data_IF_784058887413
#
_entry.id   IF_784058887413
#
_cell.length_a   1.000
_cell.length_b   1.000
_cell.length_c   1.000
_cell.angle_alpha   90.00
_cell.angle_beta   90.00
_cell.angle_gamma   90.00
#
_symmetry.space_group_name_H-M   'P 1'
#
loop_
_entity.id
_entity.type
_entity.pdbx_description
1 polymer ?
#
# COMPACT_ATOMS: atom_id res chain seq x y z
N UNK A 1 0.65 -18.89 29.20
CA UNK A 1 0.90 -20.59 27.88
C UNK A 1 0.49 -19.72 26.69
N UNK A 2 1.14 -18.31 26.29
CA UNK A 2 1.84 -18.20 25.76
C UNK A 2 2.61 -18.65 24.34
N UNK A 3 1.59 -18.15 23.38
CA UNK A 3 2.24 -17.93 21.96
C UNK A 3 1.76 -16.80 22.14
N UNK A 4 1.99 -15.57 22.03
CA UNK A 4 3.10 -15.05 21.61
C UNK A 4 3.27 -14.40 19.88
N UNK A 5 2.16 -14.42 19.43
CA UNK A 5 1.95 -13.96 18.06
C UNK A 5 2.16 -12.59 18.34
N UNK A 6 2.60 -12.04 18.56
CA UNK A 6 3.57 -10.81 17.85
C UNK A 6 3.76 -10.75 16.79
N UNK A 7 2.13 -10.77 15.89
CA UNK A 7 1.76 -10.20 14.30
C UNK A 7 2.90 -9.05 14.63
N UNK A 8 4.08 -8.71 14.15
CA UNK A 8 4.73 -7.52 13.69
C UNK A 8 3.64 -6.75 13.06
N UNK A 9 2.60 -5.81 13.77
CA UNK A 9 2.29 -5.11 12.64
C UNK A 9 2.84 -4.25 11.72
N UNK A 10 3.22 -4.84 10.53
CA UNK A 10 3.94 -4.29 9.10
C UNK A 10 2.98 -2.93 8.73
N UNK A 11 3.99 -1.95 9.60
CA UNK A 11 3.01 -0.87 9.75
C UNK A 11 4.22 -0.41 8.18
N UNK A 12 3.39 -0.37 7.13
CA UNK A 12 3.84 -0.11 5.93
C UNK A 12 4.48 1.55 6.10
N UNK A 13 5.50 2.24 6.31
CA UNK A 13 5.35 3.89 6.48
C UNK A 13 6.19 4.05 5.46
N UNK A 14 5.44 4.65 4.47
CA UNK A 14 5.83 5.88 3.12
C UNK A 14 5.86 6.68 2.94
N UNK A 15 7.12 7.47 2.90
CA UNK A 15 7.76 9.23 3.51
C UNK A 15 7.50 9.30 1.85
N UNK A 16 6.58 10.48 1.39
CA UNK A 16 6.44 10.47 0.14
C UNK A 16 5.30 11.60 -0.25
N UNK A 17 5.89 12.82 -0.61
CA UNK A 17 4.39 13.76 -1.10
C UNK A 17 3.40 13.42 -1.92
N UNK A 18 2.53 14.23 -1.79
CA UNK A 18 1.77 13.61 -2.60
C UNK A 18 2.14 14.32 -4.31
N UNK A 19 3.04 15.22 -3.97
CA UNK A 19 2.93 15.88 -5.40
C UNK A 19 4.66 14.88 -5.98
N UNK A 20 5.23 14.10 -5.49
CA UNK A 20 6.04 13.34 -5.87
C UNK A 20 5.68 11.88 -6.04
N UNK A 21 4.42 11.50 -5.36
CA UNK A 21 3.62 10.72 -6.43
C UNK A 21 2.47 10.49 -7.28
N UNK A 22 2.29 12.15 -7.75
CA UNK A 22 1.25 13.03 -8.75
C UNK A 22 2.38 12.71 -10.30
N UNK A 23 3.56 13.16 -9.32
CA UNK A 23 4.50 12.98 -10.48
C UNK A 23 4.90 11.60 -11.40
N UNK A 24 5.57 10.58 -9.80
CA UNK A 24 5.35 9.49 -10.34
C UNK A 24 4.09 8.65 -11.23
N UNK A 25 3.15 8.79 -10.87
CA UNK A 25 1.98 8.37 -11.38
C UNK A 25 1.40 9.26 -12.56
N UNK A 26 1.94 9.91 -13.08
CA UNK A 26 2.02 10.70 -14.12
C UNK A 26 0.25 11.16 -14.23
N UNK A 27 -0.16 11.66 -12.85
CA UNK A 27 -1.78 12.02 -12.74
C UNK A 27 -1.37 13.65 -11.94
N UNK A 28 -2.00 14.47 -11.97
CA UNK A 28 -2.91 15.72 -11.00
C UNK A 28 -2.62 15.03 -9.73
N UNK A 29 -1.72 16.13 -9.07
CA UNK A 29 -1.87 16.44 -7.22
C UNK A 29 -3.60 15.67 -6.50
N UNK A 30 -4.28 16.41 -7.53
CA UNK A 30 -5.79 16.63 -6.93
C UNK A 30 -6.44 15.44 -7.17
N UNK A 31 -6.13 14.60 -7.94
CA UNK A 31 -6.37 13.21 -7.97
C UNK A 31 -5.76 12.25 -6.62
N UNK A 32 -4.51 12.23 -6.90
CA UNK A 32 -3.94 11.91 -5.39
C UNK A 32 -4.42 12.57 -3.83
N UNK A 33 -4.63 13.59 -4.12
CA UNK A 33 -5.67 14.48 -2.71
C UNK A 33 -6.53 13.82 -2.44
N UNK A 34 -7.60 13.52 -3.27
CA UNK A 34 -8.48 12.95 -3.28
C UNK A 34 -8.93 11.48 -3.32
N UNK A 35 -7.83 10.93 -4.04
CA UNK A 35 -7.64 9.51 -3.68
C UNK A 35 -7.28 9.09 -2.17
N UNK A 36 -6.27 9.82 -2.05
CA UNK A 36 -5.82 9.76 -0.46
C UNK A 36 -6.81 9.86 0.46
N UNK A 37 -7.35 11.00 0.69
CA UNK A 37 -8.28 11.62 1.66
C UNK A 37 -10.03 10.16 1.75
N UNK A 38 -9.98 9.61 0.50
CA UNK A 38 -10.98 8.64 0.48
C UNK A 38 -10.58 7.55 1.25
N UNK A 39 -9.23 7.17 1.24
CA UNK A 39 -8.77 6.31 1.49
C UNK A 39 -8.46 6.12 2.77
N UNK A 40 -8.15 7.65 3.27
CA UNK A 40 -7.94 7.93 4.73
C UNK A 40 -9.08 7.64 5.80
N UNK A 41 -10.34 8.40 5.22
CA UNK A 41 -11.98 8.05 5.43
C UNK A 41 -12.20 6.53 5.59
N UNK A 42 -11.73 5.71 4.92
CA UNK A 42 -11.94 4.54 4.42
C UNK A 42 -11.33 3.38 6.09
N UNK A 43 -10.33 4.25 6.36
CA UNK A 43 -9.56 3.77 7.80
C UNK A 43 -8.54 3.19 7.12
N UNK A 44 -7.99 2.72 5.75
CA UNK A 44 -7.28 1.76 5.25
C UNK A 44 -6.01 2.51 5.14
N UNK A 45 -5.39 3.85 5.55
CA UNK A 45 -4.30 4.29 5.69
C UNK A 45 -4.84 5.88 6.48
N UNK A 46 -3.40 6.33 7.13
CA UNK A 46 -3.13 7.50 8.12
C UNK A 46 -1.86 8.59 7.09
N UNK A 47 -2.45 9.71 6.43
CA UNK A 47 -1.57 10.75 6.23
C UNK A 47 -1.39 11.53 6.80
N UNK A 48 -0.10 11.87 7.27
CA UNK A 48 0.25 13.10 7.93
C UNK A 48 1.68 13.26 7.76
N UNK A 49 1.74 14.69 7.81
CA UNK A 49 2.90 15.62 6.57
C UNK A 49 4.14 14.93 5.51
N UNK A 50 3.50 14.05 4.63
CA UNK A 50 3.81 13.64 3.60
C UNK A 50 4.36 11.77 3.75
N UNK A 51 3.85 11.84 5.32
CA UNK A 51 4.23 10.04 5.83
C UNK A 51 2.50 9.34 5.34
N UNK A 52 2.78 8.53 4.82
CA UNK A 52 1.30 7.73 4.64
C UNK A 52 1.93 6.31 5.90
N UNK A 53 1.07 6.32 6.40
CA UNK A 53 0.84 4.61 7.56
C UNK A 53 0.04 3.60 6.48
N UNK A 54 0.36 2.52 5.96
CA UNK A 54 -1.12 1.65 6.28
C UNK A 54 -1.31 1.07 6.99
N UNK A 55 -2.94 1.19 7.71
CA UNK A 55 -3.23 0.58 8.57
C UNK A 55 -4.09 -0.36 8.28
N UNK A 56 -5.06 -1.03 7.46
CA UNK A 56 -5.53 -2.17 6.99
C UNK A 56 -5.11 -2.28 5.52
N UNK A 57 -4.39 -3.54 5.37
CA UNK A 57 -3.60 -4.13 3.98
C UNK A 57 -5.07 -4.52 3.35
N UNK A 58 -6.05 -5.19 3.68
CA UNK A 58 -6.68 -5.70 3.29
C UNK A 58 -8.16 -4.76 2.76
N UNK A 59 -7.96 -3.73 3.60
CA UNK A 59 -8.56 -2.93 2.99
C UNK A 59 -8.57 -2.12 1.58
N UNK A 60 -7.25 -2.20 1.31
CA UNK A 60 -6.67 -1.15 -0.01
C UNK A 60 -6.89 -2.43 -0.81
N UNK A 61 -6.48 -3.75 -0.62
CA UNK A 61 -7.03 -5.20 -1.72
C UNK A 61 -8.53 -4.45 -1.95
N UNK A 62 -9.03 -4.57 -0.95
CA UNK A 62 -10.61 -4.61 -1.61
C UNK A 62 -10.96 -3.16 -2.03
N UNK A 63 -10.20 -2.09 -2.37
CA UNK A 63 -10.54 -0.76 -2.79
C UNK A 63 -9.69 -0.91 -4.17
N UNK A 64 -8.40 -1.82 -4.56
CA UNK A 64 -7.75 -1.80 -5.93
C UNK A 64 -8.39 -2.15 -6.57
N UNK A 65 -8.53 -1.86 -7.59
CA UNK A 65 -8.30 -2.92 -9.30
C UNK A 65 -8.33 -4.12 -9.69
N UNK A 66 -8.83 -4.99 -9.89
CA UNK A 66 -8.05 -6.02 -10.60
C UNK A 66 -6.97 -5.98 -10.97
N UNK A 67 -6.40 -4.84 -11.42
CA UNK A 67 -5.36 -4.43 -11.74
C UNK A 67 -4.02 -4.75 -10.99
N UNK A 68 -4.28 -4.70 -9.73
CA UNK A 68 -3.03 -4.55 -8.38
C UNK A 68 -3.25 -6.16 -7.91
N UNK A 69 -4.13 -6.90 -8.08
CA UNK A 69 -3.84 -8.51 -7.92
C UNK A 69 -3.10 -9.10 -9.59
N UNK A 70 -2.99 -8.40 -10.61
CA UNK A 70 -2.75 -8.88 -12.26
C UNK A 70 -0.75 -8.50 -11.61
N UNK A 71 -0.72 -7.79 -11.30
CA UNK A 71 0.88 -7.08 -10.83
C UNK A 71 1.54 -8.03 -9.63
N UNK A 72 0.51 -8.06 -8.36
CA UNK A 72 0.85 -8.66 -7.28
C UNK A 72 1.23 -10.32 -7.83
N UNK A 73 0.33 -11.26 -8.31
CA UNK A 73 0.45 -12.37 -9.25
C UNK A 73 2.01 -12.75 -10.05
N UNK A 74 2.09 -11.32 -10.89
CA UNK A 74 3.15 -11.65 -11.34
C UNK A 74 4.43 -11.19 -11.15
N UNK A 75 4.55 -10.02 -10.54
CA UNK A 75 5.51 -10.02 -9.00
C UNK A 75 6.32 -11.00 -8.16
N UNK A 76 5.19 -11.49 -7.49
CA UNK A 76 5.27 -13.11 -7.13
C UNK A 76 5.87 -14.48 -7.62
N UNK A 77 5.40 -14.08 -9.38
CA UNK A 77 5.87 -15.31 -9.94
C UNK A 77 7.07 -15.06 -10.65
N UNK A 78 7.98 -13.18 -10.68
CA UNK A 78 9.02 -13.53 -10.88
C UNK A 78 9.60 -13.10 -9.19
N UNK A 79 9.45 -13.13 -8.37
CA UNK A 79 10.82 -13.40 -7.35
C UNK A 79 10.52 -14.74 -6.76
N UNK A 80 9.51 -15.38 -7.35
CA UNK A 80 9.65 -16.68 -7.14
C UNK A 80 11.26 -17.23 -6.96
N UNK A 81 11.94 -17.67 -5.78
CA UNK A 81 13.75 -17.89 -5.88
C UNK A 81 13.42 -19.27 -5.97
N UNK A 82 13.92 -19.69 -7.30
CA UNK A 82 14.21 -20.69 -8.28
C UNK A 82 14.96 -21.85 -7.13
N UNK A 83 14.52 -22.91 -7.17
CA UNK A 83 15.09 -23.97 -5.66
C UNK A 83 16.16 -24.31 -6.18
N UNK A 84 17.19 -24.13 -5.90
CA UNK A 84 18.39 -24.35 -5.98
C UNK A 84 18.45 -26.05 -5.88
N UNK A 85 18.45 -27.12 -6.77
CA UNK A 85 18.91 -28.28 -6.18
C UNK A 85 19.71 -29.41 -5.61
#
# INVERSE_FOLDING_TARGET
MTIGVCWEEVNIELSMTQEAMAGMLGVRRESVTLAAARLQQAGCIRYARGHISVLARSGLEARACDCYRTIHCEFERLLRPRPVY
#
